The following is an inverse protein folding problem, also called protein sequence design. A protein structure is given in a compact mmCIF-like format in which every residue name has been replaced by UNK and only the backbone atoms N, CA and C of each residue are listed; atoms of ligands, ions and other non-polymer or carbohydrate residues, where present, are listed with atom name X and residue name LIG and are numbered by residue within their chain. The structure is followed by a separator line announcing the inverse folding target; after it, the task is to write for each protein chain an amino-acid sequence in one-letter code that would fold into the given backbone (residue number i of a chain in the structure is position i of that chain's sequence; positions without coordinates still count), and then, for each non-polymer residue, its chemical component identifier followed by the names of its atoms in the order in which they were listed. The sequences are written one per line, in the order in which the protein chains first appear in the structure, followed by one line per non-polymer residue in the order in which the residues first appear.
data_IF_295003364277
#
_entry.id   IF_295003364277
#
_cell.length_a   1.000
_cell.length_b   1.000
_cell.length_c   1.000
_cell.angle_alpha   90.00
_cell.angle_beta   90.00
_cell.angle_gamma   90.00
#
_symmetry.space_group_name_H-M   'P 1'
#
loop_
_entity.id
_entity.type
_entity.pdbx_description
1 polymer ?
#
# COMPACT_ATOMS: atom_id res chain seq x y z
N UNK A 1 21.91 -13.52 14.99
CA UNK A 1 21.70 -12.98 13.82
C UNK A 1 20.50 -12.11 13.58
N UNK A 2 21.05 -11.40 12.98
CA UNK A 2 20.57 -9.71 12.99
C UNK A 2 19.73 -10.28 11.15
N UNK A 3 18.17 -10.01 11.26
CA UNK A 3 17.28 -10.37 9.73
C UNK A 3 17.37 -9.21 9.44
N UNK A 4 17.89 -8.98 8.19
CA UNK A 4 17.80 -7.75 6.84
C UNK A 4 16.23 -7.98 7.32
N UNK A 5 16.26 -6.40 7.28
CA UNK A 5 14.65 -6.50 7.12
C UNK A 5 14.49 -6.11 6.07
N UNK A 6 13.63 -7.00 4.88
CA UNK A 6 13.64 -6.87 3.67
C UNK A 6 12.96 -5.37 3.26
N UNK A 7 13.10 -4.57 2.38
CA UNK A 7 12.70 -3.41 2.32
C UNK A 7 12.00 -3.55 1.33
N UNK A 8 10.50 -3.57 2.24
CA UNK A 8 9.22 -3.63 1.27
C UNK A 8 9.09 -2.28 0.47
N UNK A 9 8.55 -2.74 -0.57
CA UNK A 9 8.23 -1.39 -1.83
C UNK A 9 6.81 -0.99 -0.88
N UNK A 10 6.99 0.17 -0.04
CA UNK A 10 5.59 0.34 0.15
C UNK A 10 5.52 1.77 -0.21
N UNK A 11 4.40 2.39 -1.17
CA UNK A 11 4.19 3.71 -1.66
C UNK A 11 3.03 4.64 -0.71
N UNK A 12 3.50 5.72 -0.53
CA UNK A 12 2.45 6.53 0.00
C UNK A 12 1.45 6.72 -1.27
N UNK A 13 0.31 6.43 -1.76
CA UNK A 13 -0.49 6.76 -2.59
C UNK A 13 -1.83 7.89 -1.93
N UNK A 14 -1.93 9.40 -2.36
CA UNK A 14 -2.44 10.29 -2.73
C UNK A 14 -3.36 10.44 -3.76
N UNK A 15 -4.74 9.55 -3.88
CA UNK A 15 -5.70 9.92 -5.24
C UNK A 15 -6.90 11.05 -4.79
N UNK A 16 -7.40 11.98 -4.94
CA UNK A 16 -7.79 12.68 -4.73
C UNK A 16 -7.84 12.64 -2.82
N UNK A 17 -8.99 12.79 -2.83
CA UNK A 17 -10.10 12.76 -1.18
C UNK A 17 -8.87 11.88 0.09
N UNK A 18 -8.08 10.39 -1.54
CA UNK A 18 -8.02 8.90 0.22
C UNK A 18 -6.90 8.98 -0.43
N UNK A 19 -6.20 8.71 1.25
CA UNK A 19 -4.84 8.95 1.25
C UNK A 19 -4.71 7.27 1.73
N UNK A 20 -3.63 6.26 0.91
CA UNK A 20 -3.81 4.72 1.45
C UNK A 20 -2.33 4.04 0.98
N UNK A 21 -2.10 2.48 1.54
CA UNK A 21 -0.99 2.06 1.26
C UNK A 21 -1.19 0.83 0.89
N UNK A 22 0.15 0.85 -0.32
CA UNK A 22 0.38 -0.36 -0.85
C UNK A 22 1.44 -0.92 -0.59
N UNK A 23 1.21 -2.11 -0.61
CA UNK A 23 2.41 -2.78 -0.79
C UNK A 23 2.24 -4.56 -1.48
N UNK A 24 3.98 -4.48 -2.32
CA UNK A 24 3.99 -5.97 -2.98
C UNK A 24 3.89 -7.09 -2.34
N UNK A 25 3.17 -7.91 -2.74
CA UNK A 25 3.02 -9.66 -1.60
C UNK A 25 1.81 -9.39 -0.78
N UNK A 26 1.63 -10.19 0.17
CA UNK A 26 0.67 -10.50 0.90
C UNK A 26 1.20 -10.02 2.09
N UNK A 27 0.41 -8.93 2.75
CA UNK A 27 1.05 -8.85 4.45
C UNK A 27 0.08 -8.49 5.33
N UNK A 28 0.51 -8.14 6.31
CA UNK A 28 -0.40 -7.81 7.63
C UNK A 28 -0.35 -6.01 7.61
N UNK A 29 -1.54 -5.70 7.81
CA UNK A 29 -1.45 -4.52 8.34
C UNK A 29 -0.55 -3.50 9.08
N UNK A 30 0.10 -4.46 9.90
CA UNK A 30 1.07 -3.96 10.93
C UNK A 30 2.59 -3.87 9.86
N UNK A 31 2.66 -4.50 9.31
CA UNK A 31 4.18 -4.79 8.35
C UNK A 31 3.81 -3.57 7.48
N UNK A 32 2.62 -3.29 6.78
CA UNK A 32 2.59 -2.43 5.99
C UNK A 32 2.95 -1.00 6.60
N UNK A 33 2.72 -0.91 7.45
CA UNK A 33 2.46 0.52 8.21
C UNK A 33 3.77 0.76 8.95
N UNK A 34 4.56 0.00 9.21
CA UNK A 34 5.63 -0.53 10.11
C UNK A 34 7.05 -0.20 8.94
N UNK A 35 6.47 -0.72 7.33
CA UNK A 35 7.45 -0.65 6.52
C UNK A 35 7.25 0.95 5.94
N UNK A 36 5.81 1.37 5.56
CA UNK A 36 5.66 2.87 5.42
C UNK A 36 6.98 3.70 6.78
N UNK A 37 6.50 3.53 7.74
CA UNK A 37 7.33 4.60 8.76
C UNK A 37 8.99 4.41 8.28
N UNK A 38 9.32 3.29 8.35
CA UNK A 38 11.01 2.92 7.87
C UNK A 38 11.31 3.63 7.16
N UNK A 39 10.03 3.87 5.72
CA UNK A 39 10.60 4.12 4.52
C UNK A 39 10.93 5.72 4.87
N UNK A 40 10.74 6.57 5.60
CA UNK A 40 10.19 7.88 5.79
C UNK A 40 8.77 8.15 5.27
N UNK A 41 7.99 7.50 4.49
CA UNK A 41 6.36 7.55 3.91
C UNK A 41 5.62 8.30 4.61
N UNK A 42 5.85 7.97 5.80
CA UNK A 42 4.25 8.58 7.13
C UNK A 42 5.07 8.65 8.15
N UNK A 43 5.03 9.77 9.23
CA UNK A 43 5.47 9.67 10.44
C UNK A 43 4.86 8.59 11.39
N UNK A 44 5.15 8.41 12.53
CA UNK A 44 4.27 7.05 13.46
C UNK A 44 3.14 7.45 13.67
N UNK A 45 2.93 8.72 14.15
CA UNK A 45 1.65 9.58 14.79
C UNK A 45 0.47 9.35 13.82
N UNK A 46 0.92 9.48 12.44
CA UNK A 46 -0.01 9.09 11.23
C UNK A 46 -0.30 7.12 11.35
N UNK A 47 0.65 6.88 11.72
CA UNK A 47 -0.04 5.29 11.63
C UNK A 47 -1.26 4.84 11.98
N UNK A 48 -1.58 5.87 13.32
CA UNK A 48 -3.30 4.90 13.84
C UNK A 48 -4.21 6.01 12.60
N UNK A 49 -4.14 6.84 11.91
CA UNK A 49 -5.14 7.20 10.87
C UNK A 49 -5.56 5.70 9.51
N UNK A 50 -4.59 4.85 9.85
CA UNK A 50 -4.93 3.53 8.76
C UNK A 50 -5.99 2.96 9.77
N UNK A 51 -7.29 2.77 9.47
CA UNK A 51 -8.27 1.92 10.71
C UNK A 51 -8.75 0.68 9.71
N UNK A 52 -8.56 0.85 8.33
CA UNK A 52 -9.32 -0.34 7.59
C UNK A 52 -8.74 -1.54 7.69
N UNK A 53 -9.72 -3.08 7.16
CA UNK A 53 -9.05 -4.30 7.43
C UNK A 53 -7.97 -4.13 6.63
N UNK A 54 -6.64 -4.92 6.35
CA UNK A 54 -5.92 -5.26 5.11
C UNK A 54 -6.62 -6.25 3.79
N UNK A 55 -6.90 -5.63 2.68
CA UNK A 55 -7.52 -6.41 1.43
C UNK A 55 -5.81 -6.73 0.48
N UNK A 56 -5.77 -7.45 0.84
CA UNK A 56 -5.14 -8.88 -0.22
C UNK A 56 -5.31 -9.08 -1.48
N UNK A 57 -4.86 -9.09 -2.56
CA UNK A 57 -5.33 -9.17 -3.75
C UNK A 57 -4.58 -9.12 -5.02
N UNK A 58 -4.98 -9.41 -6.34
CA UNK A 58 -4.26 -8.89 -7.57
C UNK A 58 -4.54 -7.83 -7.87
N UNK A 59 -3.90 -6.75 -8.29
CA UNK A 59 -4.30 -5.45 -8.77
C UNK A 59 -3.77 -5.00 -10.03
N UNK A 60 -3.82 -4.06 -10.40
CA UNK A 60 -3.55 -2.86 -11.49
C UNK A 60 -3.47 -1.88 -11.17
N UNK A 61 -2.31 -1.31 -12.02
CA UNK A 61 -1.20 -0.13 -11.60
C UNK A 61 -1.92 0.78 -13.19
N UNK A 62 -3.14 1.75 -12.65
CA UNK A 62 -3.40 2.68 -14.19
C UNK A 62 -2.62 4.07 -13.59
N UNK A 63 -1.56 4.37 -14.05
CA UNK A 63 -1.40 5.90 -14.28
C UNK A 63 -2.53 7.12 -14.48
N UNK A 64 -2.55 8.17 -13.53
CA UNK A 64 -3.29 8.84 -13.31
C UNK A 64 -2.98 10.42 -14.58
N UNK A 65 -3.65 11.20 -14.73
CA UNK A 65 -3.12 12.32 -15.89
C UNK A 65 -2.45 13.41 -15.20
N UNK A 66 -2.55 13.34 -13.66
CA UNK A 66 -2.40 14.33 -12.58
C UNK A 66 -0.86 14.00 -12.29
N UNK A 67 -0.20 13.15 -12.61
CA UNK A 67 0.97 12.33 -12.33
C UNK A 67 1.24 11.21 -10.82
N UNK A 68 -0.45 10.56 -10.65
CA UNK A 68 -0.56 9.70 -9.83
C UNK A 68 -0.57 7.87 -10.16
N UNK A 69 -1.36 7.23 -9.91
CA UNK A 69 -1.34 5.89 -10.03
C UNK A 69 -2.44 5.66 -9.11
N UNK A 70 -3.60 5.21 -9.87
CA UNK A 70 -4.87 4.38 -8.99
C UNK A 70 -4.31 2.84 -9.15
N UNK A 71 -5.08 1.89 -8.16
CA UNK A 71 -5.21 1.41 -8.13
C UNK A 71 -6.30 0.19 -8.06
N UNK A 72 -6.54 -0.42 -8.80
CA UNK A 72 -8.04 -1.32 -9.17
C UNK A 72 -7.84 -3.10 -8.84
N UNK A 73 -9.18 -3.41 -8.92
CA UNK A 73 -8.87 -5.05 -8.56
C UNK A 73 -8.77 -5.31 -9.99
N UNK A 74 -7.70 -6.87 -9.53
CA UNK A 74 -7.59 -7.40 -10.85
C UNK A 74 -7.64 -9.03 -10.08
N UNK A 75 -6.94 -9.85 -10.44
CA UNK A 75 -6.79 -11.61 -11.01
C UNK A 75 -5.48 -11.67 -11.61
N UNK A 76 -5.45 -13.42 -11.26
CA UNK A 76 -3.84 -13.51 -11.70
C UNK A 76 -3.94 -14.01 -13.17
N UNK A 77 -3.06 -13.56 -13.65
CA UNK A 77 -2.97 -13.95 -15.31
C UNK A 77 -3.04 -12.85 -15.78
N UNK A 78 -3.58 -11.54 -15.41
CA UNK A 78 -3.80 -10.76 -16.40
C UNK A 78 -2.49 -10.12 -16.55
N UNK A 79 -1.96 -9.72 -17.85
CA UNK A 79 -0.69 -8.51 -17.91
C UNK A 79 -1.01 -7.34 -17.58
N UNK A 80 -0.02 -7.26 -16.66
CA UNK A 80 0.25 -6.01 -15.99
C UNK A 80 -0.59 -6.03 -14.16
N UNK A 81 -0.56 -7.28 -14.07
CA UNK A 81 -1.29 -7.48 -12.71
C UNK A 81 -0.36 -7.86 -11.94
N UNK A 82 -0.52 -7.44 -10.14
CA UNK A 82 0.70 -7.77 -9.81
C UNK A 82 0.24 -8.18 -7.97
N UNK A 83 0.52 -9.17 -7.84
CA UNK A 83 -0.31 -9.03 -6.06
C UNK A 83 0.32 -8.29 -5.26
N UNK A 84 -0.74 -7.73 -4.48
CA UNK A 84 -0.35 -6.77 -2.96
C UNK A 84 -1.15 -6.40 -2.07
N UNK A 85 -1.27 -6.21 -0.97
CA UNK A 85 -1.46 -5.68 -0.17
C UNK A 85 -2.20 -4.39 0.22
N UNK A 86 -3.14 -3.66 0.19
CA UNK A 86 -4.11 -2.45 0.18
C UNK A 86 -4.29 -2.47 1.78
N UNK A 87 -4.32 -0.90 2.23
CA UNK A 87 -4.51 -0.64 3.61
C UNK A 87 -5.43 0.57 3.52
N UNK A 88 -6.46 1.01 3.69
CA UNK A 88 -6.97 2.23 3.43
C UNK A 88 -6.47 3.21 4.39
N UNK A 89 -6.78 4.21 4.27
CA UNK A 89 -6.76 5.26 5.34
C UNK A 89 -8.09 5.19 5.87
N UNK A 90 -8.55 5.72 7.60
CA UNK A 90 -9.87 5.79 8.05
C UNK A 90 -9.90 7.35 7.09
N UNK A 91 -10.73 7.41 6.71
CA UNK A 91 -11.85 8.70 6.48
C UNK A 91 -13.16 8.59 6.78
N UNK A 92 -13.73 9.11 7.27
CA UNK A 92 -15.23 9.24 7.96
C UNK A 92 -16.22 9.07 6.49
#
# INVERSE_FOLDING_TARGET
MTEKTKKMNVRYLSCGSDSNLLAKGIHSKEDIIAAAIACGEIDEEFAQEFKGDPVSGWWHAVPCSDGGCEYHGSKQGVRGSFLGTFVPMGNY
#
